data_IF_031851370475
#
_entry.id   IF_031851370475
#
_cell.length_a   1.000
_cell.length_b   1.000
_cell.length_c   1.000
_cell.angle_alpha   90.00
_cell.angle_beta   90.00
_cell.angle_gamma   90.00
#
_symmetry.space_group_name_H-M   'P 1'
#
loop_
_entity.id
_entity.type
_entity.pdbx_description
1 polymer ?
#
# COMPACT_ATOMS: atom_id res chain seq x y z
N UNK A 1 -19.05 11.60 -3.63
CA UNK A 1 -18.70 12.61 -4.86
C UNK A 1 -18.01 13.56 -4.68
N UNK A 2 -16.57 13.17 -4.50
CA UNK A 2 -15.54 13.67 -3.87
C UNK A 2 -15.40 15.40 -4.09
N UNK A 3 -14.42 15.65 -3.29
CA UNK A 3 -14.51 17.77 -3.39
C UNK A 3 -13.49 16.88 -4.64
N UNK A 4 -12.86 16.22 -5.53
CA UNK A 4 -11.73 15.73 -5.82
C UNK A 4 -13.01 16.08 -7.16
N UNK A 5 -13.72 15.83 -7.59
CA UNK A 5 -14.84 15.96 -9.07
C UNK A 5 -14.96 17.22 -9.26
N UNK A 6 -15.86 17.97 -7.90
CA UNK A 6 -16.34 19.27 -8.04
C UNK A 6 -15.15 20.35 -8.96
N UNK A 7 -13.74 19.83 -7.71
CA UNK A 7 -12.80 21.00 -7.77
C UNK A 7 -11.56 20.87 -9.39
N UNK A 8 -11.31 19.77 -9.92
CA UNK A 8 -10.90 19.26 -10.95
C UNK A 8 -11.20 19.29 -12.57
N UNK A 9 -12.32 19.27 -12.59
CA UNK A 9 -12.49 18.64 -14.11
C UNK A 9 -14.15 19.12 -14.56
N UNK A 10 -15.19 19.47 -13.79
CA UNK A 10 -16.43 19.48 -14.68
C UNK A 10 -17.28 17.99 -15.01
N UNK A 11 -16.41 17.29 -14.77
CA UNK A 11 -17.23 15.63 -14.81
C UNK A 11 -18.25 15.51 -13.87
N UNK A 12 -18.89 14.71 -14.93
CA UNK A 12 -19.85 13.97 -14.05
C UNK A 12 -19.52 13.38 -12.44
N UNK A 13 -19.84 13.94 -11.41
CA UNK A 13 -19.63 12.96 -10.25
C UNK A 13 -19.32 11.66 -10.60
N UNK A 14 -20.70 10.94 -11.20
CA UNK A 14 -20.87 9.28 -11.36
C UNK A 14 -19.33 8.78 -11.88
N UNK A 15 -18.59 9.02 -12.45
CA UNK A 15 -17.31 8.95 -13.24
C UNK A 15 -16.68 8.96 -12.02
N UNK A 16 -16.32 9.55 -11.13
CA UNK A 16 -15.09 9.14 -10.01
C UNK A 16 -15.79 7.51 -8.84
N UNK A 17 -16.93 7.62 -9.21
CA UNK A 17 -17.54 6.14 -8.54
C UNK A 17 -17.01 4.68 -9.23
N UNK A 18 -17.10 5.10 -10.82
CA UNK A 18 -16.79 4.16 -11.83
C UNK A 18 -15.05 4.32 -11.50
N UNK A 19 -14.25 4.97 -11.29
CA UNK A 19 -12.87 4.86 -10.73
C UNK A 19 -12.66 4.35 -9.93
N UNK A 20 -13.64 4.63 -8.94
CA UNK A 20 -13.35 3.90 -7.58
C UNK A 20 -13.91 2.24 -7.61
N UNK A 21 -14.85 1.90 -7.81
CA UNK A 21 -14.89 0.38 -8.68
C UNK A 21 -14.13 -0.37 -9.35
N UNK A 22 -13.26 0.36 -10.20
CA UNK A 22 -12.20 -0.04 -10.80
C UNK A 22 -11.33 -0.28 -10.22
N UNK A 23 -11.14 1.19 -9.18
CA UNK A 23 -9.88 0.74 -8.11
C UNK A 23 -9.71 -0.65 -7.50
N UNK A 24 -10.91 -0.87 -6.79
CA UNK A 24 -11.55 -1.69 -5.83
C UNK A 24 -11.72 -3.11 -6.57
N UNK A 25 -12.04 -3.02 -8.26
CA UNK A 25 -11.97 -4.33 -8.54
C UNK A 25 -10.37 -4.71 -9.20
N UNK A 26 -9.43 -3.94 -9.18
CA UNK A 26 -8.23 -4.18 -9.34
C UNK A 26 -7.87 -5.11 -7.94
N UNK A 27 -8.28 -4.45 -6.68
CA UNK A 27 -8.09 -4.72 -5.41
C UNK A 27 -7.77 -6.02 -5.46
N UNK A 28 -9.08 -6.43 -5.26
CA UNK A 28 -9.89 -7.80 -5.04
C UNK A 28 -9.90 -8.74 -6.29
N UNK A 29 -9.39 -8.27 -7.67
CA UNK A 29 -8.69 -9.63 -8.14
C UNK A 29 -7.25 -10.03 -7.65
N UNK A 30 -6.42 -9.04 -7.36
CA UNK A 30 -4.99 -9.05 -6.69
C UNK A 30 -5.07 -10.05 -5.50
N UNK A 31 -6.24 -9.07 -4.54
CA UNK A 31 -6.01 -10.34 -3.27
C UNK A 31 -6.83 -12.08 -3.83
N UNK A 32 -7.62 -11.71 -4.63
CA UNK A 32 -8.26 -13.62 -5.18
C UNK A 32 -7.00 -13.73 -5.64
N UNK A 33 -6.11 -13.36 -6.46
CA UNK A 33 -4.64 -14.15 -7.23
C UNK A 33 -4.30 -14.98 -6.42
N UNK A 34 -3.94 -13.85 -5.07
CA UNK A 34 -2.63 -14.09 -4.09
C UNK A 34 -3.49 -15.70 -3.30
N UNK A 35 -4.88 -15.39 -3.16
CA UNK A 35 -5.37 -16.24 -2.19
C UNK A 35 -5.14 -17.22 -3.02
N UNK A 36 -5.35 -17.95 -4.27
CA UNK A 36 -5.22 -18.84 -4.61
C UNK A 36 -3.79 -19.23 -5.11
N UNK A 37 -3.07 -18.53 -5.69
CA UNK A 37 -1.65 -18.97 -5.71
C UNK A 37 -0.69 -19.05 -4.94
N UNK A 38 -0.02 -19.96 -4.39
CA UNK A 38 1.33 -20.09 -4.05
C UNK A 38 2.36 -19.37 -4.35
N UNK A 39 2.55 -18.04 -3.65
CA UNK A 39 3.65 -17.15 -4.15
C UNK A 39 5.13 -17.91 -3.25
N UNK A 40 6.08 -17.78 -4.41
CA UNK A 40 7.40 -18.53 -3.82
C UNK A 40 8.34 -17.50 -2.90
N UNK A 41 8.20 -16.25 -3.39
CA UNK A 41 8.83 -15.29 -2.70
C UNK A 41 7.68 -13.95 -2.47
N UNK A 42 7.78 -14.20 -1.05
CA UNK A 42 6.54 -12.93 -0.48
C UNK A 42 7.66 -11.73 -0.27
N UNK A 43 8.95 -11.96 -0.56
CA UNK A 43 9.94 -10.55 0.19
C UNK A 43 9.63 -9.87 -1.30
N UNK A 44 9.99 -10.64 -2.74
CA UNK A 44 10.08 -9.61 -3.88
C UNK A 44 8.59 -8.87 -4.28
N UNK A 45 7.26 -9.49 -3.61
CA UNK A 45 5.98 -9.54 -4.12
C UNK A 45 5.62 -7.76 -2.42
N UNK A 46 6.57 -7.71 -1.40
CA UNK A 46 6.60 -6.97 -0.66
C UNK A 46 7.13 -5.61 -1.11
N UNK A 47 8.67 -5.54 -1.72
CA UNK A 47 9.06 -4.59 -2.14
C UNK A 47 8.35 -4.74 -3.49
N UNK A 48 7.50 -5.00 -4.25
CA UNK A 48 7.13 -4.81 -5.69
C UNK A 48 6.27 -3.83 -5.31
N UNK A 49 5.41 -4.11 -4.01
CA UNK A 49 3.75 -3.42 -3.59
C UNK A 49 4.49 -2.02 -2.77
N UNK A 50 5.53 -2.22 -1.90
CA UNK A 50 5.82 -0.92 -1.75
C UNK A 50 6.06 0.13 -2.75
N UNK A 51 7.03 -0.32 -4.26
CA UNK A 51 7.33 0.34 -5.21
C UNK A 51 6.33 1.02 -5.88
N UNK A 52 4.97 -0.14 -6.22
CA UNK A 52 3.71 -0.28 -6.94
C UNK A 52 3.18 1.38 -6.23
N UNK A 53 3.43 1.40 -4.98
CA UNK A 53 2.57 2.26 -4.09
C UNK A 53 2.58 3.95 -4.56
N UNK A 54 4.20 3.74 -4.26
CA UNK A 54 5.11 5.11 -4.40
C UNK A 54 5.05 5.78 -5.11
N UNK A 55 4.95 4.64 -7.03
CA UNK A 55 5.08 5.36 -8.09
C UNK A 55 3.72 5.70 -8.25
N UNK A 56 2.05 5.23 -8.31
CA UNK A 56 1.34 5.26 -7.97
C UNK A 56 0.85 6.56 -7.12
N UNK A 57 1.08 7.04 -6.11
CA UNK A 57 0.85 7.96 -5.39
C UNK A 57 1.36 9.41 -6.36
N UNK A 58 2.93 9.26 -6.79
CA UNK A 58 3.42 9.89 -7.43
C UNK A 58 2.78 10.43 -8.75
N UNK A 59 2.43 9.49 -9.46
CA UNK A 59 1.43 9.53 -10.58
C UNK A 59 0.02 10.34 -10.42
N UNK A 60 -0.63 10.10 -9.43
CA UNK A 60 -1.77 10.61 -8.78
C UNK A 60 -1.38 11.90 -8.51
N UNK A 61 -0.28 12.78 -7.99
CA UNK A 61 -0.31 14.18 -7.52
C UNK A 61 0.15 14.67 -9.04
N UNK A 62 0.63 14.28 -10.18
CA UNK A 62 0.63 14.60 -10.82
C UNK A 62 -0.47 15.53 -11.89
N UNK A 63 -0.72 16.79 -12.02
CA UNK A 63 -1.96 16.95 -12.30
C UNK A 63 -1.79 16.85 -14.19
N UNK A 64 -1.82 15.28 -14.96
CA UNK A 64 -1.28 15.25 -16.14
C UNK A 64 -2.67 14.76 -16.54
N UNK A 65 -4.31 15.25 -15.93
CA UNK A 65 -5.45 14.59 -16.52
C UNK A 65 -5.88 12.99 -16.27
N UNK A 66 -7.15 12.79 -16.96
CA UNK A 66 -7.79 11.78 -15.93
C UNK A 66 -7.23 10.57 -16.73
N UNK A 67 -6.51 10.18 -17.66
CA UNK A 67 -6.02 8.57 -18.37
C UNK A 67 -5.10 8.41 -17.38
N UNK A 68 -3.73 9.48 -16.54
CA UNK A 68 -2.95 8.97 -15.34
C UNK A 68 -3.47 9.02 -14.37
N UNK A 69 -4.91 9.60 -14.15
CA UNK A 69 -5.50 9.32 -12.91
C UNK A 69 -6.24 7.66 -12.83
N UNK A 70 -6.24 7.58 -14.04
CA UNK A 70 -7.08 6.10 -14.05
C UNK A 70 -5.48 5.12 -14.00
N UNK A 71 -4.93 4.88 -15.04
CA UNK A 71 -3.23 4.76 -14.32
C UNK A 71 -3.06 4.22 -12.96
N UNK A 72 -3.15 5.73 -11.90
CA UNK A 72 -2.22 5.57 -10.81
C UNK A 72 -3.33 4.58 -10.05
N UNK A 73 -4.60 5.01 -10.29
CA UNK A 73 -5.96 3.88 -9.73
C UNK A 73 -5.14 2.65 -10.10
N UNK A 74 -5.16 2.34 -11.11
CA UNK A 74 -4.82 0.97 -11.33
C UNK A 74 -3.36 0.21 -10.84
N UNK A 75 -2.41 1.09 -10.60
CA UNK A 75 -1.31 0.90 -9.70
C UNK A 75 -1.38 0.67 -8.48
N UNK A 76 -2.03 1.72 -7.77
CA UNK A 76 -2.30 1.47 -6.49
C UNK A 76 -3.53 0.42 -6.22
N UNK A 77 -4.32 -0.52 -7.02
CA UNK A 77 -4.93 -1.16 -6.65
C UNK A 77 -4.59 -2.67 -6.24
N UNK A 78 -2.95 -2.66 -7.20
CA UNK A 78 -2.09 -4.00 -6.55
C UNK A 78 -1.79 -3.96 -5.08
N UNK A 79 -1.20 -3.04 -4.60
CA UNK A 79 -0.76 -3.17 -3.79
C UNK A 79 -1.39 -3.64 -2.26
N UNK A 80 -2.55 -2.75 -2.10
CA UNK A 80 -4.09 -2.68 -1.86
C UNK A 80 -5.29 -4.45 -1.76
N UNK A 81 -4.43 -4.67 -2.59
CA UNK A 81 -4.99 -6.21 -2.69
C UNK A 81 -3.82 -7.13 -2.28
N UNK A 82 -2.26 -6.94 -1.97
CA UNK A 82 -1.72 -7.87 -1.57
C UNK A 82 -1.06 -8.02 -0.45
N UNK A 83 -1.57 -6.60 0.44
CA UNK A 83 -1.08 -6.19 1.81
C UNK A 83 -1.60 -6.97 2.76
N UNK A 84 -2.91 -7.63 2.62
CA UNK A 84 -3.47 -8.81 3.26
C UNK A 84 -3.06 -9.82 3.43
N UNK A 85 -3.19 -10.49 2.41
CA UNK A 85 -2.61 -11.84 1.76
C UNK A 85 -1.17 -12.04 2.44
N UNK A 86 -0.24 -10.85 1.99
CA UNK A 86 1.37 -10.64 2.50
C UNK A 86 1.62 -10.74 3.72
N UNK A 87 1.09 -9.48 4.70
CA UNK A 87 0.82 -9.86 5.93
C UNK A 87 0.34 -11.12 6.68
N UNK A 88 -0.52 -11.77 6.19
CA UNK A 88 -1.11 -12.97 6.85
C UNK A 88 -0.28 -13.70 6.89
N UNK A 89 0.46 -14.34 5.50
CA UNK A 89 1.54 -15.28 5.33
C UNK A 89 2.55 -14.69 6.29
N UNK A 90 3.15 -13.57 6.88
CA UNK A 90 3.92 -13.39 7.55
C UNK A 90 3.86 -13.74 9.02
N UNK A 91 2.64 -13.22 9.68
CA UNK A 91 2.29 -13.26 10.37
C UNK A 91 2.10 -15.22 10.96
N UNK A 92 0.72 -16.16 9.93
CA UNK A 92 1.33 -17.43 9.82
C UNK A 92 2.49 -18.11 10.15
N UNK A 93 3.68 -17.10 9.66
CA UNK A 93 4.49 -17.94 9.22
C UNK A 93 5.44 -18.02 10.97
N UNK A 94 5.77 -16.76 11.47
CA UNK A 94 6.51 -16.19 12.87
C UNK A 94 5.84 -16.04 14.28
N UNK A 95 4.80 -17.13 14.12
CA UNK A 95 4.42 -17.69 15.61
C UNK A 95 3.50 -18.55 15.81
N UNK A 96 3.66 -19.07 16.87
CA UNK A 96 2.73 -20.25 17.19
C UNK A 96 0.99 -20.32 16.75
N UNK A 97 0.73 -20.97 16.62
CA UNK A 97 -0.74 -21.44 16.76
C UNK A 97 -1.40 -21.18 18.04
N UNK A 98 -1.05 -21.03 18.72
CA UNK A 98 -1.76 -20.62 20.08
C UNK A 98 -2.30 -19.01 20.15
N UNK A 99 -0.45 -18.31 19.98
CA UNK A 99 -1.05 -16.93 19.73
C UNK A 99 -1.44 -16.48 18.33
N UNK A 100 -1.76 -17.02 17.36
CA UNK A 100 -2.22 -16.91 16.19
C UNK A 100 -3.44 -15.31 16.08
N UNK A 101 -4.47 -16.03 16.89
CA UNK A 101 -5.82 -15.22 17.09
C UNK A 101 -5.31 -14.21 17.92
N UNK A 102 -4.33 -14.19 18.70
CA UNK A 102 -4.40 -12.77 19.63
C UNK A 102 -3.49 -11.84 18.39
N UNK A 103 -2.48 -12.29 17.74
CA UNK A 103 -1.76 -11.64 17.21
C UNK A 103 -2.14 -11.04 15.86
N UNK A 104 -3.07 -11.55 14.94
CA UNK A 104 -4.07 -11.64 13.84
C UNK A 104 -5.08 -10.19 14.78
N UNK A 105 -5.34 -10.48 15.88
CA UNK A 105 -6.64 -9.14 16.47
C UNK A 105 -5.82 -8.08 16.46
N UNK A 106 -4.37 -7.97 16.96
CA UNK A 106 -3.67 -6.51 17.06
C UNK A 106 -3.31 -6.06 15.88
N UNK A 107 -3.25 -7.34 14.84
CA UNK A 107 -3.04 -6.65 13.46
C UNK A 107 -4.19 -6.12 12.94
N UNK A 108 -5.24 -6.65 13.24
CA UNK A 108 -6.23 -5.67 12.24
C UNK A 108 -6.85 -4.20 13.53
N UNK A 109 -6.66 -4.69 14.69
CA UNK A 109 -6.44 -3.42 15.29
C UNK A 109 -5.73 -2.23 14.78
N UNK A 110 -4.59 -2.88 14.43
CA UNK A 110 -3.71 -1.76 13.64
C UNK A 110 -3.89 -1.14 12.45
N UNK A 111 -4.51 -1.78 11.65
CA UNK A 111 -5.20 -1.73 10.11
C UNK A 111 -6.46 -0.56 10.04
N UNK A 112 -7.24 -1.25 11.54
CA UNK A 112 -8.23 0.06 11.59
C UNK A 112 -8.29 1.02 11.85
N UNK A 113 -7.28 1.38 13.01
CA UNK A 113 -6.43 2.55 13.79
C UNK A 113 -5.80 3.98 12.50
N UNK A 114 -4.99 2.75 11.32
CA UNK A 114 -4.60 3.76 10.31
C UNK A 114 -5.93 3.93 9.42
N UNK A 115 -6.54 3.15 8.88
CA UNK A 115 -8.03 3.35 7.62
C UNK A 115 -8.26 4.24 8.65
N UNK A 116 -8.58 4.60 9.87
CA UNK A 116 -9.44 5.82 10.48
C UNK A 116 -8.42 7.15 10.65
N UNK A 117 -7.40 6.76 10.96
CA UNK A 117 -6.41 7.89 10.70
C UNK A 117 -6.08 8.54 9.06
N UNK A 118 -5.67 7.89 8.50
CA UNK A 118 -5.62 8.45 7.13
C UNK A 118 -6.38 9.73 6.51
N UNK A 119 -7.77 9.15 6.07
CA UNK A 119 -8.91 10.32 6.13
C UNK A 119 -8.39 11.37 6.87
N UNK A 120 -8.59 11.40 7.66
CA UNK A 120 -8.26 12.81 9.01
C UNK A 120 -7.52 13.53 8.55
N UNK A 121 -6.35 12.74 8.72
CA UNK A 121 -4.68 13.73 8.48
C UNK A 121 -4.82 13.88 6.93
N UNK A 122 -5.50 13.30 5.54
CA UNK A 122 -5.37 13.65 5.04
C UNK A 122 -6.43 14.80 4.52
N UNK A 123 -7.39 14.68 5.33
CA UNK A 123 -8.52 15.89 4.96
C UNK A 123 -8.06 17.24 5.99
N UNK A 124 -6.93 17.39 6.80
CA UNK A 124 -6.57 18.52 7.49
C UNK A 124 -5.60 19.12 6.55
N UNK A 125 -4.74 18.22 5.84
CA UNK A 125 -3.55 18.29 4.70
C UNK A 125 -3.98 19.06 3.85
N UNK A 126 -5.27 18.63 3.41
CA UNK A 126 -5.59 18.64 1.94
C UNK A 126 -6.29 20.16 1.85
N UNK A 127 -6.59 21.15 3.43
CA UNK A 127 -7.31 21.67 4.10
C UNK A 127 -6.52 23.36 4.07
N UNK A 128 -4.74 22.96 4.72
CA UNK A 128 -3.98 23.46 5.38
C UNK A 128 -3.14 23.83 4.05
N UNK A 129 -2.89 22.84 3.09
CA UNK A 129 -1.52 23.07 2.23
C UNK A 129 -2.31 22.92 0.79
N UNK A 130 -2.84 21.92 0.07
CA UNK A 130 -3.45 21.07 -1.31
C UNK A 130 -3.40 19.77 -0.96
N UNK A 131 -4.06 19.10 -1.86
CA UNK A 131 -4.78 18.15 -2.20
C UNK A 131 -3.96 17.53 -2.92
N UNK A 132 -2.75 17.93 -3.26
CA UNK A 132 -1.64 17.54 -3.79
C UNK A 132 -0.35 17.21 -2.91
N UNK A 133 -0.42 17.72 -1.92
CA UNK A 133 0.37 17.63 -0.89
C UNK A 133 -0.08 16.71 -0.09
N UNK A 134 -1.52 16.49 0.36
CA UNK A 134 -1.99 15.49 0.93
C UNK A 134 -1.54 14.16 0.34
N UNK A 135 -1.91 13.86 -1.23
CA UNK A 135 -1.43 12.79 -2.03
C UNK A 135 -0.02 12.11 -1.76
N UNK A 136 1.14 13.23 -1.59
CA UNK A 136 2.43 12.85 -1.96
C UNK A 136 3.11 12.43 -0.29
N UNK A 137 2.15 12.94 0.56
CA UNK A 137 2.56 12.73 1.81
C UNK A 137 2.07 11.18 2.19
N UNK A 138 0.81 10.94 1.60
CA UNK A 138 0.50 9.26 1.82
C UNK A 138 1.02 8.58 1.56
N UNK A 139 2.66 8.55 0.20
CA UNK A 139 3.22 7.89 -0.12
C UNK A 139 4.80 7.60 1.00
N UNK A 140 4.31 8.53 1.91
CA UNK A 140 5.91 8.69 2.77
C UNK A 140 6.09 7.51 3.71
N UNK A 141 5.02 6.68 4.63
CA UNK A 141 4.79 5.63 4.84
C UNK A 141 5.38 4.46 4.09
N UNK A 142 5.07 4.55 3.23
CA UNK A 142 5.90 3.36 1.98
C UNK A 142 7.14 3.04 1.81
N UNK A 143 7.88 4.45 1.92
CA UNK A 143 9.02 4.85 1.36
C UNK A 143 9.70 4.70 2.36
N UNK A 144 9.40 5.43 3.65
CA UNK A 144 9.86 4.55 4.99
C UNK A 144 10.24 2.96 5.40
N UNK A 145 9.13 2.22 4.69
CA UNK A 145 9.01 0.66 4.46
C UNK A 145 9.79 0.30 3.59
N UNK A 146 9.94 0.67 3.00
CA UNK A 146 11.10 0.13 1.75
C UNK A 146 12.38 0.23 2.36
N UNK A 147 12.63 1.81 2.43
CA UNK A 147 14.42 2.26 3.29
C UNK A 147 14.57 1.01 4.55
N UNK A 148 13.59 1.14 5.52
CA UNK A 148 14.00 -0.06 6.47
C UNK A 148 13.99 -1.46 6.11
N UNK A 149 13.24 -1.58 5.52
CA UNK A 149 13.15 -3.41 4.92
C UNK A 149 14.49 -3.17 4.36
N UNK A 150 15.01 -2.76 3.07
CA UNK A 150 16.19 -3.09 2.61
C UNK A 150 17.58 -2.40 3.38
N UNK A 151 17.09 -1.87 4.68
CA UNK A 151 18.29 -1.51 5.35
C UNK A 151 18.82 -2.83 6.48
N UNK A 152 17.59 -3.46 6.21
CA UNK A 152 17.65 -4.16 7.65
C UNK A 152 17.94 -5.73 6.66
N UNK A 153 17.73 -5.56 6.02
CA UNK A 153 17.92 -6.89 4.63
C UNK A 153 19.62 -7.09 4.43
N UNK A 154 20.02 -5.77 3.80
CA UNK A 154 21.54 -5.83 3.74
C UNK A 154 22.56 -5.81 4.99
N UNK A 155 21.33 -5.41 6.22
CA UNK A 155 22.31 -5.73 7.28
C UNK A 155 22.44 -7.53 8.30
N UNK A 156 21.41 -8.01 8.07
CA UNK A 156 21.81 -9.17 8.40
C UNK A 156 22.72 -10.34 7.01
N UNK A 157 22.49 -9.99 5.81
CA UNK A 157 23.00 -10.52 4.75
C UNK A 157 24.44 -9.90 5.33
N UNK A 158 25.16 -9.08 5.57
CA UNK A 158 26.51 -9.02 5.87
C UNK A 158 26.79 -9.42 7.16
N UNK A 159 25.80 -9.80 8.63
CA UNK A 159 26.16 -10.28 9.56
C UNK A 159 26.04 -12.09 9.09
N UNK A 160 25.52 -12.30 8.62
CA UNK A 160 25.89 -13.94 7.87
C UNK A 160 26.88 -14.06 7.05
N UNK A 161 27.77 -13.34 6.31
CA UNK A 161 28.96 -13.47 5.44
C UNK A 161 30.35 -13.27 6.29
N UNK A 162 29.65 -12.25 7.53
CA UNK A 162 30.92 -12.28 8.57
C UNK A 162 30.92 -13.74 9.66
N UNK A 163 29.92 -14.15 9.42
CA UNK A 163 30.03 -15.47 10.37
C UNK A 163 30.92 -16.43 9.51
N UNK A 164 30.52 -16.44 7.93
CA UNK A 164 30.83 -17.93 7.35
C UNK A 164 32.32 -18.01 7.14
N UNK A 165 32.86 -16.67 6.92
CA UNK A 165 34.72 -16.30 6.61
C UNK A 165 35.41 -16.59 8.25
N UNK A 166 34.46 -16.85 9.32
CA UNK A 166 35.14 -16.87 10.38
C UNK A 166 34.87 -18.18 11.22
N UNK A 167 34.12 -19.21 10.40
CA UNK A 167 34.63 -20.38 10.12
C UNK A 167 35.45 -21.52 9.28
#
# INVERSE_FOLDING_TARGET
GSIMGKKYDGINPDIFFYLLALFYSVSFLTRLVLSVKNVKNHEILMYTSFAATIIGYLLLGIDAGIIMFIGSLLILGFPHGSIYPTASYYIASSVELEDLNVVYSVFILIMDVIIFLIPFVFGIISTIYSIRMAIYLTAVPMVLLLLTSVFFNIKDNKAIKKTAVTQ
#
